data_IF_984908542070
#
_entry.id   IF_984908542070
#
_cell.length_a   1.000
_cell.length_b   1.000
_cell.length_c   1.000
_cell.angle_alpha   90.00
_cell.angle_beta   90.00
_cell.angle_gamma   90.00
#
_symmetry.space_group_name_H-M   'P 1'
#
loop_
_entity.id
_entity.type
_entity.pdbx_description
1 polymer ?
#
# COMPACT_ATOMS: atom_id res chain seq x y z
N UNK A 1 23.11 4.57 3.15
CA UNK A 1 21.67 3.66 2.99
C UNK A 1 20.64 4.28 2.04
N UNK A 2 20.51 3.34 1.34
CA UNK A 2 19.85 3.98 -0.12
C UNK A 2 18.62 4.44 0.16
N UNK A 3 18.18 5.76 -0.12
CA UNK A 3 16.48 5.79 -0.11
C UNK A 3 15.62 4.96 -0.49
N UNK A 4 16.03 3.91 -1.95
CA UNK A 4 15.41 2.94 -2.49
C UNK A 4 15.29 1.99 -1.25
N UNK A 5 15.97 1.71 -0.83
CA UNK A 5 15.85 0.60 -0.07
C UNK A 5 14.88 0.65 1.43
N UNK A 6 14.62 1.91 1.45
CA UNK A 6 14.20 2.44 2.89
C UNK A 6 12.37 2.12 2.00
N UNK A 7 12.31 2.56 1.26
CA UNK A 7 10.96 2.55 0.18
C UNK A 7 10.63 1.36 0.12
N UNK A 8 11.16 0.84 -0.53
CA UNK A 8 11.23 -1.05 -0.49
C UNK A 8 11.09 -2.04 0.93
N UNK A 9 11.58 -1.40 1.66
CA UNK A 9 11.34 -2.11 3.08
C UNK A 9 10.40 -1.53 3.28
N UNK A 10 9.64 -0.03 3.21
CA UNK A 10 8.34 0.43 3.83
C UNK A 10 7.39 -0.42 3.11
N UNK A 11 7.38 -0.65 1.93
CA UNK A 11 6.33 -1.22 0.63
C UNK A 11 5.97 -3.16 1.46
N UNK A 12 7.34 -3.31 1.22
CA UNK A 12 6.93 -4.72 1.86
C UNK A 12 6.35 -5.00 3.16
N UNK A 13 6.76 -4.25 4.39
CA UNK A 13 5.53 -3.98 5.43
C UNK A 13 4.35 -3.89 5.34
N UNK A 14 3.99 -2.84 4.41
CA UNK A 14 2.43 -2.56 4.27
C UNK A 14 1.75 -3.59 3.87
N UNK A 15 2.69 -4.22 2.77
CA UNK A 15 1.91 -5.49 2.06
C UNK A 15 1.68 -6.12 3.05
N UNK A 16 2.10 -6.85 3.70
CA UNK A 16 2.00 -7.50 4.98
C UNK A 16 0.45 -7.23 6.04
N UNK A 17 0.27 -5.67 6.33
CA UNK A 17 -0.90 -4.96 6.56
C UNK A 17 -1.89 -5.25 6.02
N UNK A 18 -2.03 -4.73 4.25
CA UNK A 18 -2.99 -4.65 3.13
C UNK A 18 -3.16 -6.52 3.26
N UNK A 19 -2.42 -7.15 3.48
CA UNK A 19 -2.89 -8.54 3.47
C UNK A 19 -4.05 -9.36 4.55
N UNK A 20 -3.06 -8.30 6.22
CA UNK A 20 -3.93 -8.37 7.54
C UNK A 20 -5.53 -8.44 7.32
N UNK A 21 -5.60 -6.93 6.58
CA UNK A 21 -6.72 -6.43 6.84
C UNK A 21 -7.90 -6.52 5.75
N UNK A 22 -7.63 -7.49 4.66
CA UNK A 22 -7.82 -8.71 3.83
C UNK A 22 -8.56 -9.37 4.36
N UNK A 23 -7.83 -10.27 5.19
CA UNK A 23 -8.33 -11.56 6.03
C UNK A 23 -9.54 -10.99 7.29
N UNK A 24 -8.73 -9.54 8.06
CA UNK A 24 -9.99 -9.56 8.57
C UNK A 24 -11.23 -9.03 8.31
N UNK A 25 -10.86 -8.44 7.07
CA UNK A 25 -12.41 -8.40 6.59
C UNK A 25 -13.31 -9.43 5.43
N UNK A 26 -12.41 -10.10 5.71
CA UNK A 26 -12.82 -11.62 5.26
C UNK A 26 -13.05 -10.89 3.06
N UNK A 27 -12.66 -10.19 2.61
CA UNK A 27 -12.99 -9.87 1.67
C UNK A 27 -11.11 -9.25 0.80
N UNK A 28 -10.75 -9.96 0.35
CA UNK A 28 -9.21 -9.73 -0.74
C UNK A 28 -9.37 -8.76 -1.86
N UNK A 29 -10.46 -9.04 -2.44
CA UNK A 29 -10.63 -8.51 -3.94
C UNK A 29 -10.98 -6.69 -3.52
N UNK A 30 -11.98 -6.52 -2.44
CA UNK A 30 -12.53 -5.03 -2.49
C UNK A 30 -10.59 -4.66 -1.59
N UNK A 31 -10.22 -4.99 -0.60
CA UNK A 31 -9.01 -4.37 -0.12
C UNK A 31 -8.10 -4.10 -1.21
N UNK A 32 -7.56 -5.04 -1.71
CA UNK A 32 -6.75 -4.60 -3.13
C UNK A 32 -7.27 -3.87 -4.18
N UNK A 33 -8.21 -4.21 -4.43
CA UNK A 33 -9.16 -3.21 -5.70
C UNK A 33 -8.87 -1.54 -5.07
N UNK A 34 -9.23 -1.50 -3.43
CA UNK A 34 -9.54 0.20 -3.52
C UNK A 34 -7.58 0.16 -3.24
N UNK A 35 -6.50 -0.58 -2.51
CA UNK A 35 -5.47 0.04 -2.84
C UNK A 35 -4.69 0.10 -3.91
N UNK A 36 -5.25 -0.70 -5.12
CA UNK A 36 -4.90 -0.31 -6.77
C UNK A 36 -5.85 0.35 -7.37
N UNK A 37 -6.89 0.78 -7.10
CA UNK A 37 -7.61 2.03 -7.43
C UNK A 37 -6.62 3.21 -7.15
N UNK A 38 -6.78 3.10 -6.14
CA UNK A 38 -5.98 4.66 -5.50
C UNK A 38 -4.43 5.10 -6.06
N UNK A 39 -3.78 3.59 -6.14
CA UNK A 39 -2.37 3.50 -7.23
C UNK A 39 -2.72 4.67 -8.26
N UNK A 40 -3.83 4.05 -8.93
CA UNK A 40 -3.54 4.21 -10.72
C UNK A 40 -4.42 5.77 -10.60
N UNK A 41 -4.61 5.85 -9.92
CA UNK A 41 -5.57 7.38 -9.92
C UNK A 41 -4.97 8.53 -9.14
N UNK A 42 -3.99 7.95 -9.11
CA UNK A 42 -2.77 9.23 -8.09
C UNK A 42 -1.94 9.22 -8.77
N UNK A 43 -2.09 10.72 -8.97
CA UNK A 43 -0.89 11.31 -9.93
C UNK A 43 0.90 11.07 -8.50
N UNK A 44 1.44 10.46 -8.60
CA UNK A 44 2.71 10.49 -7.68
C UNK A 44 4.15 11.49 -8.08
N UNK A 45 3.75 12.66 -7.21
CA UNK A 45 5.06 13.35 -7.12
C UNK A 45 6.12 12.89 -6.60
N UNK A 46 5.88 11.53 -5.73
CA UNK A 46 7.12 11.44 -4.57
C UNK A 46 6.76 9.54 -4.56
N UNK A 47 7.79 9.21 -4.23
CA UNK A 47 7.51 7.59 -3.23
C UNK A 47 6.60 7.48 -1.93
N UNK A 48 6.63 9.35 -1.36
CA UNK A 48 5.80 8.87 -0.09
C UNK A 48 4.80 9.34 -0.29
N UNK A 49 3.85 9.40 -2.14
CA UNK A 49 2.53 9.43 -2.13
C UNK A 49 2.14 7.93 -1.73
N UNK A 50 3.03 7.07 -2.68
CA UNK A 50 2.62 5.49 -2.61
C UNK A 50 2.56 5.07 -1.20
N UNK A 51 3.04 5.12 -0.44
CA UNK A 51 3.53 4.85 0.83
C UNK A 51 2.17 5.10 2.05
N UNK A 52 2.32 6.45 1.65
CA UNK A 52 0.54 7.35 1.93
C UNK A 52 -0.80 6.04 1.57
N UNK A 53 -0.83 5.82 0.14
CA UNK A 53 -1.77 4.94 -0.20
C UNK A 53 -1.66 3.31 0.13
N UNK A 54 -0.48 3.11 0.40
CA UNK A 54 -0.24 1.74 1.24
C UNK A 54 -0.78 1.78 2.42
N UNK A 55 -0.26 2.47 3.21
CA UNK A 55 -0.81 2.79 4.80
C UNK A 55 -2.17 2.82 5.31
N UNK A 56 -2.77 3.96 4.23
CA UNK A 56 -4.00 4.68 4.57
C UNK A 56 -5.22 3.66 3.75
N UNK A 57 -5.01 3.43 2.99
CA UNK A 57 -5.83 2.71 1.85
C UNK A 57 -5.70 1.30 2.17
N UNK A 58 -4.95 0.44 2.55
CA UNK A 58 -3.95 -0.42 2.95
C UNK A 58 -4.31 -1.15 4.21
N UNK A 59 -4.05 -0.14 5.46
CA UNK A 59 -4.47 -0.40 6.77
C UNK A 59 -5.06 0.27 7.72
#
# INVERSE_FOLDING_TARGET
MDREIFIYDMMFKLSGIIFQKAQMENNFEKVYNQVFTKTITTDFESDMDMLEIFGNVGG
#
